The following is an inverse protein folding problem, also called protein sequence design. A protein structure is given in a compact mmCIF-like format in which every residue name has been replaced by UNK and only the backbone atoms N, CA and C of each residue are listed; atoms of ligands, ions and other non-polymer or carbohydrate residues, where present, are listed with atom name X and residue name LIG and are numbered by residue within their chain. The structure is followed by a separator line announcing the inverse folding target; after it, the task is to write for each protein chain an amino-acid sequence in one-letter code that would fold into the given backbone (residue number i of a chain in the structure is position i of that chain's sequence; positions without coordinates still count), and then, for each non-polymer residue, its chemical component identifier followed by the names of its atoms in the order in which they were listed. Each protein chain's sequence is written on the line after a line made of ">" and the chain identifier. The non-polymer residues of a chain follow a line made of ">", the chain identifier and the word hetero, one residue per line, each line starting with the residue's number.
data_IF_664028621476
#
_entry.id   IF_664028621476
#
_cell.length_a   1.000
_cell.length_b   1.000
_cell.length_c   1.000
_cell.angle_alpha   90.00
_cell.angle_beta   90.00
_cell.angle_gamma   90.00
#
_symmetry.space_group_name_H-M   'P 1'
#
loop_
_entity.id
_entity.type
_entity.pdbx_description
1 polymer ?
#
# COMPACT_ATOMS: atom_id res chain seq x y z
N UNK A 1 77.34 30.05 43.64
CA UNK A 1 77.49 31.61 42.89
C UNK A 1 76.52 31.87 41.51
N UNK A 2 75.85 32.84 41.74
CA UNK A 2 75.54 33.67 40.90
C UNK A 2 73.93 33.29 39.66
N UNK A 3 72.73 34.17 40.34
CA UNK A 3 71.93 34.61 39.73
C UNK A 3 71.51 34.46 38.39
N UNK A 4 70.34 33.95 38.35
CA UNK A 4 68.93 34.85 38.32
C UNK A 4 68.80 35.44 37.14
N UNK A 5 67.92 34.77 36.19
CA UNK A 5 67.20 36.02 35.70
C UNK A 5 65.85 35.39 35.20
N UNK A 6 64.59 35.91 35.74
CA UNK A 6 63.48 35.85 35.11
C UNK A 6 63.38 36.32 33.99
N UNK A 7 62.66 35.87 32.97
CA UNK A 7 62.10 36.51 31.72
C UNK A 7 60.24 35.88 31.77
N UNK A 8 59.81 36.62 32.09
CA UNK A 8 58.16 36.88 32.48
C UNK A 8 57.66 37.17 30.48
N UNK A 9 57.62 36.24 29.63
CA UNK A 9 56.79 36.40 28.52
C UNK A 9 55.40 36.53 28.63
N UNK A 10 54.40 37.68 28.56
CA UNK A 10 53.36 37.32 28.67
C UNK A 10 52.88 36.72 27.47
N UNK A 11 52.05 35.90 27.34
CA UNK A 11 51.78 35.27 26.16
C UNK A 11 49.69 35.61 26.32
N UNK A 12 49.69 36.70 24.84
CA UNK A 12 48.33 36.90 24.62
C UNK A 12 47.75 35.89 24.12
N UNK A 13 47.04 35.25 24.34
CA UNK A 13 45.69 34.22 24.60
C UNK A 13 44.78 35.28 23.36
N UNK A 14 45.21 35.12 22.12
CA UNK A 14 44.06 35.69 21.15
C UNK A 14 42.76 34.44 21.66
N UNK A 15 42.03 34.71 21.56
CA UNK A 15 40.55 33.90 21.63
C UNK A 15 40.01 34.17 20.18
N UNK A 16 40.57 33.50 19.40
CA UNK A 16 39.75 33.00 17.95
C UNK A 16 38.02 32.79 17.62
N UNK A 17 37.57 33.36 18.17
CA UNK A 17 35.86 32.54 18.07
C UNK A 17 35.31 32.21 16.68
N UNK A 18 35.75 31.01 16.67
CA UNK A 18 35.45 30.62 15.18
C UNK A 18 33.65 29.79 15.07
N UNK A 19 32.86 31.02 14.81
CA UNK A 19 31.34 30.95 14.73
C UNK A 19 31.71 29.61 13.72
N UNK A 20 30.87 28.09 14.38
CA UNK A 20 30.96 26.93 13.04
C UNK A 20 29.40 27.50 12.66
N UNK A 21 29.17 28.44 11.48
CA UNK A 21 27.75 27.53 10.84
C UNK A 21 27.47 26.79 10.11
N UNK A 22 26.98 25.91 11.18
CA UNK A 22 25.89 25.38 10.44
C UNK A 22 25.08 25.24 10.20
N UNK A 23 25.24 24.90 8.43
CA UNK A 23 24.33 24.82 8.02
C UNK A 23 22.84 24.15 7.87
N UNK A 24 21.98 24.94 8.23
CA UNK A 24 20.67 24.31 8.53
C UNK A 24 20.49 23.69 7.65
N UNK A 25 20.15 21.92 7.25
CA UNK A 25 19.67 21.67 6.15
C UNK A 25 18.27 21.61 5.96
N UNK A 26 17.88 22.51 4.85
CA UNK A 26 16.45 22.55 4.85
C UNK A 26 15.72 21.33 5.07
N UNK A 27 14.75 21.17 6.18
CA UNK A 27 13.71 20.22 6.07
C UNK A 27 13.47 20.03 4.58
N UNK A 28 13.34 19.51 3.85
CA UNK A 28 12.48 19.02 2.92
C UNK A 28 11.25 18.71 3.63
N UNK A 29 10.20 19.37 3.64
CA UNK A 29 8.58 18.98 4.12
C UNK A 29 8.15 17.91 2.51
N UNK A 30 8.78 16.86 2.46
CA UNK A 30 7.83 15.56 2.31
C UNK A 30 6.29 16.03 1.89
N UNK A 31 5.73 16.36 0.55
CA UNK A 31 4.42 16.62 0.45
C UNK A 31 3.43 15.32 1.21
N UNK A 32 3.69 14.84 2.48
CA UNK A 32 2.95 14.29 3.25
C UNK A 32 1.15 14.46 3.27
N UNK A 33 0.91 14.10 1.50
CA UNK A 33 -0.35 14.09 1.32
C UNK A 33 -1.25 13.68 2.22
N UNK A 34 -2.31 14.15 2.80
CA UNK A 34 -3.14 14.11 3.52
C UNK A 34 -4.16 13.02 3.50
N UNK A 35 -3.63 12.46 3.89
CA UNK A 35 -4.31 10.44 3.90
C UNK A 35 -5.30 10.80 5.14
N UNK A 36 -6.81 10.61 4.53
CA UNK A 36 -8.07 11.06 5.08
C UNK A 36 -7.99 9.46 6.38
N UNK A 37 -8.86 9.89 7.17
CA UNK A 37 -8.98 8.47 8.27
C UNK A 37 -9.51 7.27 7.59
N UNK A 38 -10.18 8.20 6.19
CA UNK A 38 -10.85 6.91 5.85
C UNK A 38 -9.91 5.54 4.67
N UNK A 39 -8.64 6.88 4.05
CA UNK A 39 -7.87 5.97 3.48
C UNK A 39 -6.90 5.04 4.01
N UNK A 40 -6.81 5.26 5.47
CA UNK A 40 -5.59 4.71 6.83
C UNK A 40 -6.62 3.52 7.00
N UNK A 41 -7.94 3.65 6.98
CA UNK A 41 -8.95 2.18 7.33
C UNK A 41 -8.58 1.35 6.26
N UNK A 42 -9.17 2.16 4.67
CA UNK A 42 -9.19 1.44 3.56
C UNK A 42 -8.01 -0.13 3.75
N UNK A 43 -6.62 1.21 3.61
CA UNK A 43 -5.47 0.19 3.80
C UNK A 43 -5.06 -0.72 4.96
N UNK A 44 -5.71 -0.10 6.25
CA UNK A 44 -5.47 -1.64 7.00
C UNK A 44 -6.25 -2.77 6.85
N UNK A 45 -7.70 -2.63 6.28
CA UNK A 45 -8.29 -3.67 5.81
C UNK A 45 -7.85 -4.51 5.48
N UNK A 46 -7.37 -3.80 4.00
CA UNK A 46 -6.89 -4.37 2.45
C UNK A 46 -5.32 -5.35 2.98
N UNK A 47 -4.32 -4.62 4.16
CA UNK A 47 -3.21 -4.91 4.98
C UNK A 47 -3.74 -6.21 5.77
N UNK A 48 -4.82 -6.07 6.47
CA UNK A 48 -5.55 -7.46 7.04
C UNK A 48 -5.65 -8.92 6.53
N UNK A 49 -6.60 -8.18 5.45
CA UNK A 49 -7.22 -9.44 4.30
C UNK A 49 -5.53 -10.18 3.66
N UNK A 50 -4.72 -9.41 3.47
CA UNK A 50 -3.16 -9.98 2.56
C UNK A 50 -2.70 -10.81 4.19
N UNK A 51 -2.65 -10.19 5.27
CA UNK A 51 -2.52 -10.80 6.52
C UNK A 51 -2.96 -12.18 6.23
N UNK A 52 -4.57 -12.54 6.17
CA UNK A 52 -5.16 -13.86 6.69
C UNK A 52 -4.60 -14.39 5.53
N UNK A 53 -4.42 -14.49 3.84
CA UNK A 53 -3.91 -14.74 3.03
C UNK A 53 -2.29 -15.29 3.49
N UNK A 54 -1.49 -14.74 3.54
CA UNK A 54 -0.59 -15.16 4.26
C UNK A 54 -0.17 -16.64 5.37
N UNK A 55 -1.56 -16.36 6.62
CA UNK A 55 -1.75 -17.30 6.97
C UNK A 55 -1.95 -18.52 6.80
N UNK A 56 -3.08 -18.62 5.25
CA UNK A 56 -3.00 -19.70 4.50
C UNK A 56 -2.17 -20.20 3.60
N UNK A 57 -1.20 -19.15 3.10
CA UNK A 57 0.23 -19.85 2.14
C UNK A 57 0.89 -20.27 3.51
N UNK A 58 1.42 -20.07 4.10
CA UNK A 58 2.00 -20.59 5.23
C UNK A 58 1.89 -22.07 5.54
N UNK A 59 -0.01 -22.45 5.36
CA UNK A 59 -0.21 -23.78 5.58
C UNK A 59 0.15 -24.83 4.35
N UNK A 60 0.35 -24.23 3.14
CA UNK A 60 1.08 -24.54 2.24
C UNK A 60 2.55 -25.19 2.10
N UNK A 61 2.93 -24.10 2.60
CA UNK A 61 4.35 -24.41 2.58
C UNK A 61 5.33 -25.07 3.80
N UNK A 62 4.17 -25.46 4.48
CA UNK A 62 4.35 -26.34 5.48
C UNK A 62 3.99 -27.78 5.02
N UNK A 63 3.40 -27.96 3.91
CA UNK A 63 2.96 -29.50 3.04
C UNK A 63 1.06 -29.70 3.79
N UNK A 64 0.79 -28.74 4.79
CA UNK A 64 -0.36 -29.19 4.95
C UNK A 64 -1.41 -29.32 3.98
N UNK A 65 -1.76 -28.71 3.35
CA UNK A 65 -2.64 -28.62 2.13
C UNK A 65 -1.75 -28.34 0.28
N UNK A 66 -2.13 -28.20 -0.82
CA UNK A 66 -1.52 -28.14 -1.84
C UNK A 66 -1.93 -26.42 -1.93
N UNK A 67 -1.05 -25.82 -3.60
CA UNK A 67 -1.23 -24.40 -3.63
C UNK A 67 -2.89 -24.20 -4.17
N UNK A 68 -3.22 -24.88 -4.91
CA UNK A 68 -4.57 -25.03 -5.54
C UNK A 68 -5.41 -24.89 -4.39
N UNK A 69 -5.83 -25.65 -3.20
CA UNK A 69 -6.08 -25.43 -1.97
C UNK A 69 -5.92 -24.20 -0.92
N UNK A 70 -5.13 -23.98 -1.01
CA UNK A 70 -4.57 -23.06 0.00
C UNK A 70 -5.06 -21.16 -0.97
N UNK A 71 -5.41 -21.53 -2.46
CA UNK A 71 -5.67 -20.40 -3.36
C UNK A 71 -7.42 -20.51 -2.95
N UNK A 72 -7.98 -21.68 -3.28
CA UNK A 72 -9.51 -22.06 -3.35
C UNK A 72 -9.86 -21.26 -1.89
N UNK A 73 -9.58 -21.97 -0.55
CA UNK A 73 -9.25 -21.41 0.34
C UNK A 73 -9.67 -19.82 0.56
N UNK A 74 -8.10 -19.14 0.18
CA UNK A 74 -8.71 -17.58 0.20
C UNK A 74 -9.16 -16.72 -0.94
N UNK A 75 -9.85 -17.52 -1.95
CA UNK A 75 -11.10 -16.67 -2.32
C UNK A 75 -12.00 -16.87 -2.15
N UNK A 76 -12.50 -18.16 -1.45
CA UNK A 76 -13.55 -18.67 -0.67
C UNK A 76 -13.82 -16.99 0.51
N UNK A 77 -12.69 -17.00 1.51
CA UNK A 77 -12.61 -16.41 2.32
C UNK A 77 -12.70 -14.73 1.78
N UNK A 78 -11.93 -14.56 0.67
CA UNK A 78 -12.36 -12.98 0.35
C UNK A 78 -13.35 -12.69 0.25
N UNK A 79 -14.20 -13.73 -0.37
CA UNK A 79 -15.36 -13.72 -0.99
C UNK A 79 -16.66 -13.46 -0.11
N UNK A 80 -16.04 -13.70 1.56
CA UNK A 80 -17.17 -13.87 2.55
C UNK A 80 -16.54 -12.87 3.37
N UNK A 81 -15.60 -12.25 3.29
CA UNK A 81 -14.86 -11.35 4.11
C UNK A 81 -15.66 -9.83 3.85
N UNK A 82 -16.05 -9.54 5.28
CA UNK A 82 -16.48 -7.67 4.89
C UNK A 82 -16.38 -6.83 6.69
N UNK A 83 -16.51 -5.52 6.00
CA UNK A 83 -15.97 -4.63 7.00
C UNK A 83 -17.19 -2.99 6.81
N UNK A 84 -17.79 -2.57 7.97
CA UNK A 84 -17.70 -1.53 8.28
C UNK A 84 -19.59 -2.23 7.90
N UNK A 85 -19.95 -0.86 7.26
CA UNK A 85 -21.77 -1.08 6.52
C UNK A 85 -21.45 -2.43 5.11
N UNK A 86 -21.10 -2.05 4.15
CA UNK A 86 -21.03 -2.27 2.50
C UNK A 86 -18.89 -2.32 2.61
N UNK A 87 -18.43 -2.21 3.10
CA UNK A 87 -17.22 -2.83 2.81
C UNK A 87 -17.16 -4.24 2.30
N UNK A 88 -16.17 -4.48 1.00
CA UNK A 88 -15.63 -5.61 0.54
C UNK A 88 -14.22 -6.52 0.22
N UNK A 89 -14.38 -7.40 -0.39
CA UNK A 89 -12.60 -7.13 -0.63
C UNK A 89 -13.06 -7.92 -2.08
N UNK A 90 -11.99 -8.08 -3.43
CA UNK A 90 -12.15 -8.38 -4.41
C UNK A 90 -10.47 -8.41 -4.33
N UNK A 91 -9.89 -9.60 -5.55
CA UNK A 91 -8.66 -9.64 -6.29
C UNK A 91 -8.53 -10.32 -7.41
N UNK A 92 -7.83 -9.65 -8.38
CA UNK A 92 -7.51 -9.86 -9.78
C UNK A 92 -5.77 -10.73 -9.71
N UNK A 93 -4.94 -11.91 -10.93
CA UNK A 93 -4.34 -12.31 -10.39
C UNK A 93 -3.58 -11.21 -11.67
N UNK A 94 -2.32 -11.31 -11.26
CA UNK A 94 -0.87 -10.72 -12.03
C UNK A 94 -1.34 -10.22 -13.47
N UNK A 95 -2.31 -10.90 -13.99
CA UNK A 95 -2.42 -11.13 -15.44
C UNK A 95 -3.82 -10.32 -15.64
N UNK A 96 -4.03 -9.76 -15.05
CA UNK A 96 -5.24 -9.14 -14.62
C UNK A 96 -6.41 -10.08 -14.79
N UNK A 97 -6.73 -11.38 -14.36
CA UNK A 97 -8.11 -12.43 -14.39
C UNK A 97 -8.66 -12.29 -13.13
N UNK A 98 -10.02 -11.71 -13.18
CA UNK A 98 -10.45 -11.91 -11.85
C UNK A 98 -10.69 -13.08 -11.32
N UNK A 99 -10.54 -13.04 -9.80
CA UNK A 99 -10.57 -14.48 -8.62
C UNK A 99 -11.25 -14.49 -7.81
N UNK A 100 -11.73 -12.67 -7.59
CA UNK A 100 -12.76 -12.81 -6.84
C UNK A 100 -13.59 -11.15 -7.09
N UNK A 101 -14.68 -11.11 -6.73
CA UNK A 101 -15.46 -10.13 -6.83
C UNK A 101 -16.88 -9.68 -6.28
N UNK A 102 -17.24 -9.46 -5.20
CA UNK A 102 -18.56 -9.37 -4.50
C UNK A 102 -19.75 -8.99 -5.38
N UNK A 103 -20.61 -10.17 -5.02
CA UNK A 103 -21.52 -9.96 -6.10
C UNK A 103 -21.50 -9.81 -7.46
N UNK A 104 -20.63 -10.28 -7.54
CA UNK A 104 -19.94 -10.42 -9.39
C UNK A 104 -19.35 -11.85 -9.48
N UNK A 105 -19.86 -12.74 -9.18
CA UNK A 105 -19.67 -13.73 -9.67
C UNK A 105 -19.09 -14.44 -11.22
N UNK A 106 -20.21 -13.72 -11.77
CA UNK A 106 -20.03 -13.72 -12.92
C UNK A 106 -19.13 -13.24 -14.31
N UNK A 107 -18.37 -12.58 -13.22
CA UNK A 107 -16.92 -12.08 -13.68
C UNK A 107 -15.51 -12.63 -13.10
N UNK A 108 -15.74 -13.68 -12.13
CA UNK A 108 -14.50 -14.65 -11.99
C UNK A 108 -14.52 -15.44 -13.23
N UNK A 109 -13.19 -15.45 -13.13
CA UNK A 109 -12.91 -15.89 -14.65
C UNK A 109 -12.12 -15.14 -15.47
N UNK A 110 -12.69 -14.14 -15.76
CA UNK A 110 -12.62 -12.82 -16.44
C UNK A 110 -11.59 -11.95 -16.62
N UNK A 111 -10.76 -11.98 -17.79
CA UNK A 111 -9.67 -11.15 -17.74
C UNK A 111 -10.08 -9.70 -17.99
N UNK A 112 -9.74 -8.67 -17.39
CA UNK A 112 -10.50 -7.39 -17.38
C UNK A 112 -9.24 -6.30 -17.50
N UNK A 113 -8.32 -6.62 -18.05
CA UNK A 113 -7.35 -5.51 -18.52
C UNK A 113 -7.74 -4.97 -18.93
N UNK A 114 -8.74 -5.13 -20.36
CA UNK A 114 -9.37 -4.24 -21.08
C UNK A 114 -10.59 -3.75 -20.29
N UNK A 115 -10.92 -3.63 -19.42
CA UNK A 115 -12.17 -2.88 -18.59
C UNK A 115 -11.82 -1.62 -18.25
N UNK A 116 -12.77 -0.85 -19.00
CA UNK A 116 -12.90 0.89 -18.83
C UNK A 116 -14.26 1.44 -18.23
N UNK A 117 -13.69 2.16 -16.97
CA UNK A 117 -14.55 2.88 -16.26
C UNK A 117 -15.41 3.68 -17.21
N UNK A 118 -16.58 4.54 -17.11
CA UNK A 118 -16.53 5.53 -18.15
C UNK A 118 -16.37 6.60 -18.45
N UNK A 119 -15.24 6.78 -17.67
CA UNK A 119 -14.60 8.05 -18.48
C UNK A 119 -13.22 7.38 -18.71
N UNK A 120 -13.05 5.82 -18.84
CA UNK A 120 -11.84 5.74 -20.23
C UNK A 120 -10.69 5.35 -19.25
N UNK A 121 -11.01 5.09 -18.40
CA UNK A 121 -9.76 4.62 -17.26
C UNK A 121 -9.91 3.03 -17.00
N UNK A 122 -8.42 2.20 -17.87
CA UNK A 122 -8.49 1.46 -17.64
C UNK A 122 -7.75 0.55 -16.54
N UNK A 123 -8.73 0.79 -15.06
CA UNK A 123 -8.74 0.65 -13.76
C UNK A 123 -8.30 -0.67 -12.76
N UNK A 124 -7.91 -1.69 -13.97
CA UNK A 124 -7.71 -2.85 -13.40
C UNK A 124 -5.96 -3.25 -13.56
N UNK A 125 -5.55 -1.82 -14.98
CA UNK A 125 -4.17 -1.77 -15.65
C UNK A 125 -3.61 -1.03 -14.23
N UNK A 126 -4.05 0.24 -13.99
CA UNK A 126 -3.77 1.15 -12.68
C UNK A 126 -4.03 0.10 -11.47
N UNK A 127 -4.68 -0.52 -10.88
CA UNK A 127 -4.51 -1.55 -10.37
C UNK A 127 -3.67 -2.50 -10.22
N UNK A 128 -2.96 -3.78 -10.86
CA UNK A 128 -1.33 -3.92 -11.17
C UNK A 128 -0.60 -2.83 -11.02
N UNK A 129 -0.60 -2.13 -11.51
CA UNK A 129 0.88 -1.03 -11.52
C UNK A 129 1.16 -0.48 -10.48
N UNK A 130 -0.10 0.29 -9.34
CA UNK A 130 -0.08 -0.05 -8.15
C UNK A 130 0.15 -1.12 -6.92
N UNK A 131 0.14 -2.10 -7.66
CA UNK A 131 0.35 -3.56 -6.66
C UNK A 131 2.02 -3.38 -6.90
N UNK A 132 2.40 -3.63 -8.18
CA UNK A 132 3.96 -4.22 -8.49
C UNK A 132 4.28 -2.80 -7.55
N UNK A 133 4.14 -1.64 -7.55
CA UNK A 133 5.05 -0.42 -6.97
C UNK A 133 5.14 -0.65 -5.31
N UNK A 134 4.59 -1.66 -4.90
CA UNK A 134 4.56 -1.92 -3.18
C UNK A 134 2.84 -1.13 -2.46
N UNK A 135 1.76 -1.16 -3.12
CA UNK A 135 0.67 -0.71 -3.45
C UNK A 135 0.47 0.87 -3.19
N UNK A 136 -0.82 0.93 -3.39
CA UNK A 136 -1.11 2.35 -3.54
C UNK A 136 -2.60 2.69 -3.41
N UNK A 137 -3.36 3.56 -3.93
CA UNK A 137 -4.43 4.35 -4.12
C UNK A 137 -4.82 4.50 -5.28
N UNK A 138 -6.04 4.30 -6.20
CA UNK A 138 -6.59 4.12 -7.36
C UNK A 138 -8.15 4.68 -6.99
N UNK A 139 -8.51 6.16 -8.53
CA UNK A 139 -9.65 6.57 -7.80
C UNK A 139 -10.39 5.93 -9.44
N UNK A 140 -11.04 5.43 -9.54
CA UNK A 140 -11.86 5.10 -11.10
C UNK A 140 -13.62 5.47 -10.28
N UNK A 141 -13.90 4.96 -11.67
CA UNK A 141 -16.05 5.07 -11.74
C UNK A 141 -16.16 2.76 -11.65
N UNK A 142 -17.11 3.20 -10.65
CA UNK A 142 -17.31 1.53 -10.50
C UNK A 142 -18.68 1.38 -9.79
N UNK A 143 -19.76 0.18 -10.53
CA UNK A 143 -21.06 0.21 -10.33
C UNK A 143 -21.10 -0.56 -9.19
N UNK A 144 -22.13 0.26 -7.88
CA UNK A 144 -22.21 -0.42 -6.29
C UNK A 144 -22.95 -1.26 -6.58
N UNK A 145 -23.07 -1.98 -5.50
CA UNK A 145 -23.69 -3.38 -6.12
C UNK A 145 -25.58 -3.05 -5.68
N UNK A 146 -26.02 -3.82 -6.69
CA UNK A 146 -27.41 -3.49 -6.69
C UNK A 146 -27.72 -2.12 -7.30
N UNK A 147 -26.66 -1.43 -7.75
CA UNK A 147 -27.22 0.03 -8.88
C UNK A 147 -26.37 -0.19 -10.14
N UNK A 148 -27.13 0.17 -11.00
CA UNK A 148 -26.30 0.30 -12.68
C UNK A 148 -25.45 1.87 -12.77
N UNK A 149 -25.86 2.71 -12.38
CA UNK A 149 -24.84 3.68 -12.65
C UNK A 149 -23.44 3.72 -12.23
N UNK A 150 -22.45 4.31 -12.44
CA UNK A 150 -21.34 3.72 -11.92
C UNK A 150 -20.81 4.87 -11.12
N UNK A 151 -20.18 4.90 -9.80
CA UNK A 151 -19.96 5.92 -9.10
C UNK A 151 -18.58 6.26 -8.57
N UNK A 152 -18.08 7.75 -8.52
CA UNK A 152 -16.72 7.78 -7.96
C UNK A 152 -16.12 6.87 -6.78
N UNK A 153 -14.75 5.84 -7.09
CA UNK A 153 -14.69 5.14 -5.66
C UNK A 153 -13.42 5.65 -6.10
N UNK A 154 -12.22 5.23 -4.72
CA UNK A 154 -11.32 5.20 -3.97
C UNK A 154 -11.18 3.80 -3.81
N UNK A 155 -9.98 3.12 -4.19
CA UNK A 155 -9.70 2.19 -3.77
C UNK A 155 -8.01 1.51 -3.40
N UNK A 156 -7.65 1.08 -2.58
CA UNK A 156 -6.14 0.59 -2.10
C UNK A 156 -6.25 -0.58 -2.62
N UNK A 157 -4.64 -0.83 -3.30
CA UNK A 157 -4.54 -2.39 -3.79
C UNK A 157 -3.60 -2.82 -3.16
N UNK A 158 -2.90 -3.62 -3.00
CA UNK A 158 -1.46 -4.69 -2.41
C UNK A 158 -1.27 -5.80 -2.95
N UNK A 159 -0.38 -6.75 -3.46
CA UNK A 159 0.08 -7.50 -4.28
C UNK A 159 0.65 -8.73 -2.85
N UNK A 160 -0.02 -9.61 -2.96
CA UNK A 160 0.54 -10.92 -2.75
C UNK A 160 1.08 -11.98 -3.72
N UNK A 161 2.14 -11.91 -3.76
CA UNK A 161 2.89 -12.61 -4.35
C UNK A 161 2.92 -14.15 -4.32
N UNK A 162 2.97 -14.81 -3.45
CA UNK A 162 2.59 -16.05 -2.98
C UNK A 162 1.47 -16.84 -3.91
N UNK A 163 0.18 -15.85 -4.24
CA UNK A 163 -0.68 -16.16 -4.94
C UNK A 163 -0.66 -15.82 -6.27
N UNK A 164 0.45 -14.58 -6.49
CA UNK A 164 0.06 -13.74 -7.48
C UNK A 164 -0.86 -12.93 -8.02
N UNK A 165 -1.88 -12.52 -6.32
CA UNK A 165 -3.21 -11.75 -6.17
C UNK A 165 -2.80 -10.59 -6.52
N UNK A 166 -3.15 -9.24 -6.82
CA UNK A 166 -3.44 -7.92 -6.41
C UNK A 166 -4.95 -7.91 -5.79
N UNK A 167 -4.70 -7.40 -4.44
CA UNK A 167 -5.94 -7.54 -3.41
C UNK A 167 -6.34 -6.86 -2.84
N UNK A 168 -7.74 -6.09 -3.16
CA UNK A 168 -8.00 -4.70 -2.97
C UNK A 168 -9.37 -4.27 -2.40
N UNK A 169 -9.49 -3.40 -2.12
CA UNK A 169 -10.76 -2.81 -1.34
C UNK A 169 -11.01 -1.19 -1.85
N UNK A 170 -11.87 -0.56 -1.50
CA UNK A 170 -12.36 0.61 -1.56
C UNK A 170 -13.71 1.12 -1.22
N UNK A 171 -14.12 2.49 -0.98
CA UNK A 171 -15.08 2.92 -0.80
C UNK A 171 -15.55 4.13 -1.79
N UNK A 172 -17.16 4.22 -1.96
CA UNK A 172 -17.47 5.06 -3.08
C UNK A 172 -17.57 6.45 -2.18
N UNK A 173 -17.26 7.63 -3.14
CA UNK A 173 -17.40 9.17 -3.07
C UNK A 173 -18.71 10.07 -2.95
#
# INVERSE_FOLDING_TARGET
>A
MKNAMKNTMTVCVVLMSMAFLCPIAGAQSEKQGNTSAQDLLLRSEVETAVSMLRAISAKHERGEMTLEKAKELGADLLRELRYGTDGYFWADTTEGVNVVLYGRKDMEGRNRLEDKDQKGTFYVKEFLAKAKAGGGYVEYWFTKKGQTAEQPKRSYVLLFEPFGWVVGSGYYR
#
